data_IF_575421718313
#
_entry.id   IF_575421718313
#
_cell.length_a   1.000
_cell.length_b   1.000
_cell.length_c   1.000
_cell.angle_alpha   90.00
_cell.angle_beta   90.00
_cell.angle_gamma   90.00
#
_symmetry.space_group_name_H-M   'P 1'
#
loop_
_entity.id
_entity.type
_entity.pdbx_description
1 polymer ?
#
# COMPACT_ATOMS: atom_id res chain seq x y z
N UNK A 1 -35.57 -29.47 -25.69
CA UNK A 1 -34.64 -29.56 -24.56
C UNK A 1 -33.47 -29.06 -24.67
N UNK A 2 -33.39 -27.41 -24.46
CA UNK A 2 -32.17 -26.76 -24.38
C UNK A 2 -31.25 -26.99 -23.07
N UNK A 3 -30.02 -27.52 -23.19
CA UNK A 3 -28.92 -27.32 -22.00
C UNK A 3 -28.40 -26.07 -22.05
N UNK A 4 -28.64 -25.74 -21.26
CA UNK A 4 -28.42 -24.44 -20.47
C UNK A 4 -27.19 -24.51 -19.85
N UNK A 5 -26.03 -24.26 -20.55
CA UNK A 5 -24.59 -24.33 -19.80
C UNK A 5 -24.70 -23.42 -18.84
N UNK A 6 -24.34 -23.84 -17.59
CA UNK A 6 -23.73 -22.55 -16.63
C UNK A 6 -22.55 -21.92 -16.79
N UNK A 7 -22.64 -20.37 -17.22
CA UNK A 7 -21.71 -19.71 -17.46
C UNK A 7 -21.04 -19.68 -16.48
N UNK A 8 -19.57 -20.45 -16.22
CA UNK A 8 -18.85 -20.16 -14.98
C UNK A 8 -18.44 -18.74 -15.30
N UNK A 9 -19.05 -17.79 -14.56
CA UNK A 9 -18.19 -16.37 -14.13
C UNK A 9 -17.28 -16.42 -13.51
N UNK A 10 -15.62 -16.74 -14.39
CA UNK A 10 -14.52 -17.16 -13.63
C UNK A 10 -14.52 -15.32 -13.55
N UNK A 11 -14.57 -14.67 -12.22
CA UNK A 11 -14.26 -13.43 -12.49
C UNK A 11 -13.00 -13.16 -12.53
N UNK A 12 -12.45 -13.15 -13.67
CA UNK A 12 -10.71 -13.00 -13.68
C UNK A 12 -10.48 -11.79 -12.84
N UNK A 13 -9.34 -11.99 -11.98
CA UNK A 13 -9.42 -10.68 -11.09
C UNK A 13 -8.60 -9.65 -12.31
N UNK A 14 -10.04 -8.75 -12.25
CA UNK A 14 -9.35 -7.33 -13.00
C UNK A 14 -8.46 -6.33 -12.01
N UNK A 15 -7.01 -6.22 -12.63
CA UNK A 15 -6.30 -5.30 -11.83
C UNK A 15 -6.28 -3.99 -12.16
N UNK A 16 -6.05 -3.10 -11.45
CA UNK A 16 -6.48 -1.89 -11.98
C UNK A 16 -4.93 -1.50 -12.34
N UNK A 17 -5.33 -0.64 -13.53
CA UNK A 17 -4.13 -0.31 -14.62
C UNK A 17 -3.51 0.73 -14.02
N UNK A 18 -4.28 1.41 -13.04
CA UNK A 18 -3.70 3.00 -11.99
C UNK A 18 -2.45 2.50 -10.77
N UNK A 19 -3.45 1.54 -10.00
CA UNK A 19 -2.61 0.84 -9.00
C UNK A 19 -1.04 0.83 -9.46
N UNK A 20 -1.13 -0.34 -10.68
CA UNK A 20 -0.30 -0.87 -10.93
C UNK A 20 0.87 -0.21 -11.87
N UNK A 21 0.40 0.98 -12.57
CA UNK A 21 0.90 2.43 -12.93
C UNK A 21 1.75 2.93 -11.73
N UNK A 22 1.19 3.39 -10.37
CA UNK A 22 1.39 3.66 -9.34
C UNK A 22 2.57 2.73 -9.08
N UNK A 23 2.53 1.84 -8.96
CA UNK A 23 3.83 0.47 -8.23
C UNK A 23 5.05 0.48 -9.02
N UNK A 24 4.86 0.80 -10.73
CA UNK A 24 5.59 1.01 -11.14
C UNK A 24 6.49 2.34 -11.40
N UNK A 25 5.65 3.52 -11.07
CA UNK A 25 6.25 4.76 -10.85
C UNK A 25 7.05 4.78 -9.78
N UNK A 26 6.82 3.62 -8.91
CA UNK A 26 7.81 3.92 -7.32
C UNK A 26 8.65 2.56 -7.23
N UNK A 27 8.82 1.82 -7.87
CA UNK A 27 9.66 0.68 -7.95
C UNK A 27 10.90 0.95 -8.97
N UNK A 28 10.10 2.05 -10.24
CA UNK A 28 11.29 2.02 -11.26
C UNK A 28 11.50 1.30 -11.74
N UNK A 29 12.19 0.88 -13.43
CA UNK A 29 12.41 0.06 -14.30
C UNK A 29 12.49 -1.44 -13.81
N UNK A 30 12.94 -1.56 -12.42
CA UNK A 30 13.82 -2.76 -12.18
C UNK A 30 12.29 -3.76 -12.04
N UNK A 31 10.98 -3.20 -11.22
CA UNK A 31 10.00 -3.63 -11.38
C UNK A 31 9.57 -4.20 -12.34
N UNK A 32 9.35 -3.07 -13.67
CA UNK A 32 9.15 -3.40 -14.63
C UNK A 32 9.70 -4.52 -15.91
N UNK A 33 10.96 -4.82 -15.52
CA UNK A 33 11.67 -5.78 -16.06
C UNK A 33 11.02 -7.08 -15.43
N UNK A 34 10.91 -7.49 -13.90
CA UNK A 34 10.68 -8.29 -13.25
C UNK A 34 9.30 -9.08 -13.76
N UNK A 35 8.08 -8.08 -13.89
CA UNK A 35 7.50 -8.00 -14.16
C UNK A 35 7.17 -8.86 -15.43
N UNK A 36 7.60 -8.24 -16.53
CA UNK A 36 7.45 -8.80 -18.07
C UNK A 36 8.44 -10.19 -17.65
N UNK A 37 9.26 -10.42 -17.07
CA UNK A 37 9.97 -11.84 -17.35
C UNK A 37 9.13 -12.88 -16.42
N UNK A 38 8.76 -12.24 -15.08
CA UNK A 38 7.36 -13.84 -15.17
C UNK A 38 6.01 -13.53 -15.39
N UNK A 39 5.37 -12.88 -16.14
CA UNK A 39 4.32 -12.35 -17.03
C UNK A 39 3.97 -11.75 -17.87
N UNK A 40 5.00 -12.04 -19.08
CA UNK A 40 5.48 -11.58 -20.78
C UNK A 40 3.81 -11.04 -20.80
N UNK A 41 3.66 -9.78 -21.70
CA UNK A 41 2.56 -9.04 -22.17
C UNK A 41 1.71 -8.84 -21.63
N UNK A 42 1.41 -8.93 -20.03
CA UNK A 42 0.40 -9.16 -19.63
C UNK A 42 0.46 -7.53 -18.92
N UNK A 43 1.37 -6.45 -18.76
CA UNK A 43 1.21 -5.11 -18.50
C UNK A 43 0.71 -4.66 -19.80
N UNK A 44 1.15 -5.15 -21.43
CA UNK A 44 0.98 -4.86 -22.21
C UNK A 44 -0.96 -5.14 -22.92
N UNK A 45 -1.06 -6.02 -22.10
CA UNK A 45 -2.40 -6.38 -21.76
C UNK A 45 -3.33 -5.54 -20.88
N UNK A 46 -2.87 -4.81 -20.10
CA UNK A 46 -3.38 -3.43 -19.20
C UNK A 46 -3.47 -2.23 -19.32
N UNK A 47 -2.64 -2.27 -20.68
CA UNK A 47 -2.52 -0.84 -21.66
C UNK A 47 -2.55 0.41 -20.03
N UNK A 48 -1.17 -0.06 -19.56
CA UNK A 48 -0.74 0.87 -18.61
C UNK A 48 0.22 2.02 -19.19
N UNK A 49 -0.05 3.27 -19.69
CA UNK A 49 0.27 4.26 -20.10
C UNK A 49 0.93 5.31 -19.01
N UNK A 50 2.04 5.99 -19.47
CA UNK A 50 2.26 7.23 -18.73
C UNK A 50 2.91 7.27 -17.56
N UNK A 51 4.44 6.32 -17.74
CA UNK A 51 4.98 5.92 -16.83
C UNK A 51 6.24 6.95 -16.75
N UNK A 52 5.86 8.14 -15.38
CA UNK A 52 6.71 9.00 -14.77
C UNK A 52 7.51 8.40 -13.63
N UNK A 53 8.81 7.90 -13.66
CA UNK A 53 9.41 7.19 -12.91
C UNK A 53 10.72 8.51 -12.13
N UNK A 54 9.90 9.79 -11.95
CA UNK A 54 10.66 11.07 -11.07
C UNK A 54 10.89 10.98 -10.00
N UNK A 55 9.77 9.83 -9.23
CA UNK A 55 9.68 9.23 -8.11
C UNK A 55 10.59 8.15 -7.70
N UNK A 56 10.86 7.28 -8.26
CA UNK A 56 11.97 6.86 -8.17
C UNK A 56 13.24 7.11 -8.40
N UNK A 57 13.36 8.24 -9.43
CA UNK A 57 14.59 9.08 -9.10
C UNK A 57 15.00 9.51 -8.40
N UNK A 58 14.24 10.15 -7.13
CA UNK A 58 14.49 11.20 -6.29
C UNK A 58 15.26 10.49 -5.15
N UNK A 59 14.26 9.14 -5.07
CA UNK A 59 14.59 8.24 -4.00
C UNK A 59 16.22 7.78 -4.18
N UNK A 60 16.02 6.64 -5.38
CA UNK A 60 17.66 6.16 -5.50
C UNK A 60 18.56 6.05 -4.85
N UNK A 61 18.89 8.05 -4.56
CA UNK A 61 20.20 7.66 -4.02
C UNK A 61 20.06 7.47 -2.35
N UNK A 62 18.93 7.33 -2.10
CA UNK A 62 18.94 6.71 -0.64
C UNK A 62 18.88 5.34 -0.67
N UNK A 63 18.58 4.67 -1.79
CA UNK A 63 18.66 3.09 -2.15
C UNK A 63 19.79 2.32 -1.93
N UNK A 64 20.10 1.74 -0.37
CA UNK A 64 21.09 1.04 0.03
C UNK A 64 21.60 -0.29 -0.53
N UNK A 65 22.72 -0.69 -0.77
CA UNK A 65 23.01 -1.76 -1.45
C UNK A 65 22.52 -2.93 -1.11
N UNK A 66 23.02 -2.79 0.84
CA UNK A 66 22.77 -4.09 1.91
C UNK A 66 21.27 -4.42 1.40
N UNK A 67 20.12 -3.51 0.92
CA UNK A 67 18.60 -4.26 1.27
C UNK A 67 18.63 -4.55 0.04
N UNK A 68 19.51 -4.42 -1.64
CA UNK A 68 18.97 -4.84 -2.79
C UNK A 68 18.84 -6.66 -2.96
N UNK A 69 18.35 -7.36 -2.30
CA UNK A 69 18.89 -8.62 -2.16
C UNK A 69 16.94 -8.73 -1.61
N UNK A 70 16.51 -7.47 -0.20
CA UNK A 70 15.23 -7.51 -0.08
C UNK A 70 14.23 -7.16 -0.59
N UNK A 71 15.15 -5.68 -1.20
CA UNK A 71 13.80 -4.85 -2.34
C UNK A 71 13.42 -6.09 -3.61
N UNK A 72 14.91 -7.11 -3.92
CA UNK A 72 14.68 -7.47 -5.29
C UNK A 72 13.27 -8.97 -4.81
N UNK A 73 12.88 -9.54 -3.71
CA UNK A 73 12.50 -10.59 -2.83
C UNK A 73 11.09 -9.61 -3.09
N UNK A 74 10.84 -8.75 -2.95
CA UNK A 74 10.11 -7.46 -2.42
C UNK A 74 8.85 -7.66 -3.88
N UNK A 75 9.88 -7.16 -4.59
CA UNK A 75 9.16 -6.86 -6.22
C UNK A 75 8.68 -7.97 -6.72
N UNK A 76 9.48 -9.04 -6.74
CA UNK A 76 8.93 -10.15 -7.35
C UNK A 76 7.43 -11.16 -6.25
N UNK A 77 7.53 -10.30 -5.35
CA UNK A 77 6.66 -10.92 -3.98
C UNK A 77 5.16 -10.29 -4.93
N UNK A 78 5.05 -8.76 -4.80
CA UNK A 78 4.59 -8.06 -5.80
C UNK A 78 4.03 -8.44 -7.06
N UNK A 79 4.63 -8.80 -8.11
CA UNK A 79 4.17 -9.65 -9.17
C UNK A 79 3.44 -10.74 -9.12
N UNK A 80 4.33 -11.85 -8.55
CA UNK A 80 3.12 -12.49 -8.10
C UNK A 80 2.08 -12.62 -7.39
N UNK A 81 2.03 -11.69 -6.65
CA UNK A 81 0.31 -11.39 -5.90
C UNK A 81 -0.64 -9.68 -6.70
N UNK A 82 0.03 -9.74 -7.68
CA UNK A 82 -0.41 -8.39 -8.10
C UNK A 82 -2.19 -8.89 -8.70
N UNK A 83 -2.59 -9.73 -8.91
CA UNK A 83 -4.02 -9.81 -9.11
C UNK A 83 -4.55 -9.80 -7.69
N UNK A 84 -4.04 -10.15 -6.55
CA UNK A 84 -5.24 -9.75 -5.37
C UNK A 84 -4.07 -8.50 -5.17
N UNK A 85 -3.12 -8.06 -4.89
CA UNK A 85 -2.85 -6.82 -4.50
C UNK A 85 -3.73 -5.43 -5.39
N UNK A 86 -4.05 -5.43 -6.60
CA UNK A 86 -3.99 -4.72 -7.40
C UNK A 86 -5.40 -4.61 -7.71
N UNK A 87 -6.39 -5.54 -6.60
CA UNK A 87 -7.89 -5.54 -7.35
C UNK A 87 -8.46 -4.58 -6.60
N UNK A 88 -9.17 -3.76 -7.68
CA UNK A 88 -9.88 -2.24 -7.33
C UNK A 88 -10.89 -2.74 -6.26
N UNK A 89 -11.50 -4.04 -5.97
CA UNK A 89 -12.42 -4.59 -5.31
C UNK A 89 -12.07 -4.51 -4.05
N UNK A 90 -11.20 -4.74 -3.54
CA UNK A 90 -10.49 -4.71 -2.18
C UNK A 90 -10.22 -2.85 -1.85
N UNK A 91 -9.99 -2.34 -2.94
CA UNK A 91 -9.93 -0.28 -1.98
C UNK A 91 -10.77 -0.24 -1.29
N UNK A 92 -12.22 -0.43 -1.80
CA UNK A 92 -13.33 -0.01 -1.33
C UNK A 92 -13.16 -0.38 0.19
N UNK A 93 -12.73 -1.48 1.02
CA UNK A 93 -13.04 -2.04 2.23
C UNK A 93 -12.32 -1.42 2.82
N UNK A 94 -11.38 -0.43 2.47
CA UNK A 94 -10.29 0.34 3.53
C UNK A 94 -10.60 1.83 3.12
N UNK A 95 -11.69 2.46 2.61
CA UNK A 95 -11.85 3.94 3.03
C UNK A 95 -12.19 4.08 4.26
N UNK A 96 -11.22 4.81 5.29
CA UNK A 96 -11.07 4.88 6.02
C UNK A 96 -12.92 5.33 6.89
N UNK A 97 -13.21 4.16 8.22
CA UNK A 97 -14.81 4.29 8.34
C UNK A 97 -14.46 5.46 9.00
N UNK A 98 -15.28 6.81 8.24
CA UNK A 98 -16.54 7.46 8.16
C UNK A 98 -17.79 6.54 7.68
N UNK A 99 -18.05 5.44 8.84
CA UNK A 99 -19.18 4.82 8.72
C UNK A 99 -20.17 5.27 10.14
N UNK A 100 -20.92 5.84 10.50
CA UNK A 100 -22.33 5.54 10.90
C UNK A 100 -22.16 4.66 12.08
N UNK A 101 -22.40 5.63 13.24
CA UNK A 101 -22.78 5.88 14.33
C UNK A 101 -24.36 4.72 14.44
N UNK A 102 -24.59 3.89 14.10
CA UNK A 102 -25.19 2.87 14.36
C UNK A 102 -25.24 1.52 15.47
N UNK A 103 -24.90 1.71 16.71
CA UNK A 103 -25.55 0.34 17.64
C UNK A 103 -24.91 -0.87 17.27
N UNK A 104 -24.08 -1.44 18.48
CA UNK A 104 -23.40 -2.63 18.32
C UNK A 104 -22.27 -3.08 19.42
N UNK A 105 -21.88 -3.11 20.33
CA UNK A 105 -20.73 -2.76 20.95
C UNK A 105 -19.41 -3.84 20.55
N UNK A 106 -18.37 -3.27 19.73
CA UNK A 106 -17.34 -3.82 19.45
C UNK A 106 -16.82 -2.89 20.34
N UNK A 107 -15.32 -3.42 21.01
CA UNK A 107 -14.82 -2.84 22.10
C UNK A 107 -14.00 -2.19 20.35
N UNK A 108 -13.68 -0.46 20.10
CA UNK A 108 -13.27 0.01 19.51
C UNK A 108 -11.71 -0.50 19.08
N UNK A 109 -11.20 -1.31 18.64
CA UNK A 109 -9.75 -1.86 18.93
C UNK A 109 -8.81 -0.66 17.89
N UNK A 110 -8.32 0.50 18.49
CA UNK A 110 -7.78 1.29 18.15
C UNK A 110 -6.29 0.88 19.10
N UNK A 111 -5.69 0.62 18.39
CA UNK A 111 -3.69 1.27 18.83
C UNK A 111 -4.26 2.89 19.32
N UNK A 112 -3.98 2.78 20.54
CA UNK A 112 -3.32 4.07 21.61
C UNK A 112 -2.23 4.17 21.08
N UNK A 113 -2.33 5.80 20.10
CA UNK A 113 -1.20 6.20 19.65
C UNK A 113 -0.27 6.65 20.29
N UNK A 114 0.87 6.90 20.69
CA UNK A 114 1.59 7.31 21.73
C UNK A 114 1.72 8.68 21.37
N UNK A 115 1.93 9.71 22.13
CA UNK A 115 1.69 10.79 21.99
C UNK A 115 2.73 11.22 21.11
N UNK A 116 3.14 12.08 20.35
CA UNK A 116 3.77 12.86 18.97
C UNK A 116 5.23 13.18 19.92
N UNK A 117 5.26 13.53 21.02
CA UNK A 117 6.20 13.59 21.32
C UNK A 117 7.31 12.69 21.79
N UNK A 118 6.88 11.57 21.84
CA UNK A 118 7.42 10.32 22.33
C UNK A 118 8.30 10.15 20.74
N UNK A 119 7.69 10.52 19.38
CA UNK A 119 8.34 10.17 18.29
C UNK A 119 9.50 11.36 17.95
N UNK A 120 9.54 12.80 18.86
CA UNK A 120 10.81 13.31 18.64
C UNK A 120 11.87 12.80 19.43
N UNK A 121 12.90 13.20 18.48
CA UNK A 121 14.78 13.09 18.55
C UNK A 121 14.59 14.21 19.82
N UNK A 122 14.26 14.85 20.48
CA UNK A 122 14.49 15.32 21.59
C UNK A 122 15.04 14.67 22.91
N UNK A 123 15.91 15.64 23.49
CA UNK A 123 16.74 15.00 24.74
C UNK A 123 15.63 14.53 25.77
N UNK A 124 15.96 13.20 26.52
CA UNK A 124 15.17 12.73 27.25
C UNK A 124 14.78 13.71 28.33
N UNK A 125 15.47 15.20 28.70
CA UNK A 125 15.11 15.93 29.77
C UNK A 125 13.78 17.22 29.19
N UNK A 126 14.00 17.45 27.61
CA UNK A 126 13.19 17.74 26.88
C UNK A 126 12.01 17.07 26.58
N UNK A 127 11.87 16.22 26.67
CA UNK A 127 10.93 15.16 25.84
C UNK A 127 9.66 14.64 27.10
N UNK A 128 10.42 14.57 28.56
CA UNK A 128 9.50 14.04 29.59
C UNK A 128 8.80 15.82 29.88
N UNK A 129 9.29 17.32 29.71
CA UNK A 129 9.37 18.41 30.12
C UNK A 129 7.27 18.90 28.88
N UNK A 130 7.81 18.34 27.92
CA UNK A 130 6.85 18.23 26.68
C UNK A 130 5.81 17.36 27.06
N UNK A 131 5.88 16.07 27.15
CA UNK A 131 5.18 15.05 27.90
C UNK A 131 3.72 15.54 29.16
N UNK A 132 4.59 16.28 29.89
CA UNK A 132 3.89 16.78 31.22
C UNK A 132 3.16 18.16 30.56
N UNK A 133 3.73 19.18 30.03
CA UNK A 133 3.33 20.20 29.30
C UNK A 133 1.83 19.62 28.23
N UNK A 134 2.02 18.96 27.52
CA UNK A 134 0.67 18.62 27.02
C UNK A 134 -0.06 17.88 27.86
N UNK A 135 -0.18 17.05 28.44
CA UNK A 135 -0.85 16.56 29.47
C UNK A 135 -1.50 17.08 30.39
N UNK A 136 -1.25 18.42 31.09
CA UNK A 136 -1.74 19.67 31.48
C UNK A 136 -2.99 20.04 31.42
N UNK A 137 -2.95 20.45 29.88
CA UNK A 137 -3.88 21.05 29.17
C UNK A 137 -5.17 20.63 29.04
N UNK A 138 -5.41 19.28 29.24
CA UNK A 138 -6.35 17.67 29.11
C UNK A 138 -7.26 18.13 30.55
N UNK A 139 -6.83 18.83 31.42
CA UNK A 139 -7.22 19.04 33.37
C UNK A 139 -7.68 20.80 33.49
N UNK A 140 -7.98 21.58 32.26
CA UNK A 140 -8.86 23.08 32.32
C UNK A 140 -9.96 22.63 31.72
#
# INVERSE_FOLDING_TARGET
>A
MKIINPSQDTMEPTMDPKLVAQSLNFHGQQLQKIWEGEKEGELAKLNVTDLDFAVYQERQKQLSFQDRAKRLKLQQFVVKKANVLFDSSQVDVHHFGGHSSTGGGEEDFYAILPPYETFLHVDKATRVRQFFQASAHLFY
#
